data_IF_687408532664
#
_entry.id   IF_687408532664
#
_cell.length_a   1.000
_cell.length_b   1.000
_cell.length_c   1.000
_cell.angle_alpha   90.00
_cell.angle_beta   90.00
_cell.angle_gamma   90.00
#
_symmetry.space_group_name_H-M   'P 1'
#
loop_
_entity.id
_entity.type
_entity.pdbx_description
1 polymer ?
#
# COMPACT_ATOMS: atom_id res chain seq x y z
N UNK A 1 -3.09 18.25 -5.59
CA UNK A 1 -2.44 17.64 -4.91
C UNK A 1 -1.71 16.39 -5.98
N UNK A 2 -0.19 16.05 -6.40
CA UNK A 2 0.12 14.83 -7.07
C UNK A 2 0.45 13.66 -6.42
N UNK A 3 0.13 12.50 -6.17
CA UNK A 3 0.67 11.62 -5.27
C UNK A 3 1.97 11.02 -5.95
N UNK A 4 3.39 11.42 -5.40
CA UNK A 4 4.39 10.69 -6.39
C UNK A 4 5.02 10.68 -4.97
N UNK A 5 6.39 9.38 -5.09
CA UNK A 5 6.97 8.81 -3.67
C UNK A 5 7.13 7.81 -3.19
N UNK A 6 7.42 7.59 -2.18
CA UNK A 6 7.13 6.43 -1.43
C UNK A 6 6.34 6.49 -0.33
N UNK A 7 4.91 5.39 -0.33
CA UNK A 7 4.23 5.10 0.92
C UNK A 7 4.42 4.06 0.95
N UNK A 8 3.69 3.96 2.56
CA UNK A 8 4.08 2.89 3.26
C UNK A 8 2.23 2.61 3.63
N UNK A 9 1.99 0.86 3.08
CA UNK A 9 1.40 0.51 3.42
C UNK A 9 1.79 -0.39 5.08
N UNK A 10 0.96 0.36 5.58
CA UNK A 10 1.42 0.12 7.14
C UNK A 10 0.57 -1.06 7.85
N UNK A 11 1.58 -1.67 8.55
CA UNK A 11 0.94 -2.55 9.41
C UNK A 11 -0.17 -2.39 10.26
N UNK A 12 -1.13 -3.43 10.82
CA UNK A 12 -1.58 -2.77 12.28
C UNK A 12 -1.61 -3.84 13.24
N UNK A 13 -0.05 -3.59 14.15
CA UNK A 13 -0.06 -4.32 15.16
C UNK A 13 -1.15 -4.56 16.36
N UNK A 14 -1.27 -5.67 16.42
CA UNK A 14 -1.78 -6.35 17.16
C UNK A 14 -0.72 -6.88 18.70
N UNK A 15 -1.56 -6.59 19.90
CA UNK A 15 -1.22 -7.63 21.18
C UNK A 15 -1.50 -8.78 20.97
N UNK A 16 -1.31 -9.78 22.38
CA UNK A 16 -1.56 -10.62 22.57
C UNK A 16 -2.58 -11.26 22.48
N UNK A 17 -3.75 -10.88 22.79
CA UNK A 17 -5.32 -11.10 23.11
C UNK A 17 -6.03 -10.53 21.49
N UNK A 18 -5.36 -9.95 20.78
CA UNK A 18 -5.63 -9.60 19.42
C UNK A 18 -6.25 -8.33 19.13
N UNK A 19 -6.40 -7.60 20.10
CA UNK A 19 -6.61 -6.06 20.18
C UNK A 19 -5.76 -5.24 19.26
N UNK A 20 -5.88 -3.81 18.52
CA UNK A 20 -4.91 -3.06 18.08
C UNK A 20 -4.02 -2.37 19.24
N UNK A 21 -2.62 -3.21 18.90
CA UNK A 21 -1.81 -2.26 19.48
C UNK A 21 -1.10 -1.07 18.95
N UNK A 22 -2.36 0.36 20.02
CA UNK A 22 -2.13 1.53 19.37
C UNK A 22 -0.62 2.68 19.56
N UNK A 23 -0.39 1.81 20.43
CA UNK A 23 1.33 2.30 21.31
C UNK A 23 2.00 2.06 20.37
N UNK A 24 2.09 0.72 19.96
CA UNK A 24 3.31 0.04 18.80
C UNK A 24 2.65 1.13 17.59
N UNK A 25 1.24 1.29 17.30
CA UNK A 25 1.19 1.67 15.40
C UNK A 25 1.53 3.53 15.85
N UNK A 26 1.30 3.88 16.70
CA UNK A 26 1.63 5.30 17.18
C UNK A 26 3.23 5.14 16.50
N UNK A 27 4.15 4.39 17.37
CA UNK A 27 5.81 4.79 17.33
C UNK A 27 6.03 3.92 15.96
N UNK A 28 5.44 3.12 15.29
CA UNK A 28 5.29 2.65 13.92
C UNK A 28 5.55 4.07 13.03
N UNK A 29 4.08 4.58 13.07
CA UNK A 29 3.76 5.90 12.30
C UNK A 29 4.95 6.98 12.37
N UNK A 30 5.26 7.26 13.82
CA UNK A 30 6.31 8.00 14.03
C UNK A 30 8.02 7.59 13.39
N UNK A 31 8.07 6.48 13.66
CA UNK A 31 9.28 5.87 12.86
C UNK A 31 8.68 6.28 11.04
N UNK A 32 8.11 6.09 10.61
CA UNK A 32 7.61 6.45 9.33
C UNK A 32 8.06 8.02 8.63
N UNK A 33 7.26 8.66 9.90
CA UNK A 33 7.46 10.25 9.77
C UNK A 33 9.04 10.38 9.85
N UNK A 34 9.76 10.07 10.12
CA UNK A 34 10.92 10.68 10.79
C UNK A 34 12.05 9.95 9.24
N UNK A 35 11.28 8.46 9.03
CA UNK A 35 12.14 8.06 7.70
C UNK A 35 12.16 8.97 6.63
N UNK A 36 10.97 9.85 6.53
CA UNK A 36 10.93 10.63 5.60
C UNK A 36 9.73 10.07 4.42
N UNK A 37 8.98 9.54 4.64
CA UNK A 37 8.18 8.76 4.28
C UNK A 37 6.98 9.69 3.55
N UNK A 38 6.51 9.58 2.12
CA UNK A 38 5.46 10.74 1.46
C UNK A 38 4.32 10.28 1.42
N UNK A 39 3.81 9.55 2.28
CA UNK A 39 2.48 8.94 3.23
C UNK A 39 1.99 7.94 3.89
N UNK A 40 1.01 7.76 4.30
CA UNK A 40 0.77 6.78 5.08
C UNK A 40 -0.52 5.81 4.26
N UNK A 41 -0.69 4.28 3.95
CA UNK A 41 -1.58 3.80 3.81
C UNK A 41 -1.97 2.87 4.57
N UNK A 42 -2.92 3.34 5.90
CA UNK A 42 -3.55 2.08 6.55
C UNK A 42 -4.45 1.05 6.12
N UNK A 43 -5.35 0.23 6.78
CA UNK A 43 -6.66 -0.83 6.60
C UNK A 43 -5.86 -1.36 4.99
N UNK A 44 -4.85 -1.45 3.98
CA UNK A 44 -4.58 -2.27 2.99
C UNK A 44 -4.67 -3.62 3.00
N UNK A 45 -4.22 -4.47 2.26
CA UNK A 45 -3.75 -5.85 2.43
C UNK A 45 -2.95 -6.10 3.45
N UNK A 46 -1.53 -5.28 3.95
CA UNK A 46 -0.87 -5.22 4.97
C UNK A 46 -1.11 -4.64 6.27
N UNK A 47 -2.24 -3.89 6.09
CA UNK A 47 -3.17 -3.74 7.84
C UNK A 47 -3.66 -4.37 8.19
N UNK A 48 -3.81 -5.70 7.74
CA UNK A 48 -4.71 -7.06 7.50
C UNK A 48 -6.25 -6.41 7.73
N UNK A 49 -7.06 -5.39 6.77
CA UNK A 49 -7.79 -5.60 6.81
C UNK A 49 -9.17 -6.05 6.66
N UNK A 50 -9.01 -7.32 6.29
CA UNK A 50 -10.10 -8.36 6.47
C UNK A 50 -10.24 -9.24 7.58
N UNK A 51 -9.79 -8.89 8.50
CA UNK A 51 -10.02 -9.59 10.12
C UNK A 51 -10.08 -8.02 10.89
N UNK A 52 -10.30 -6.82 10.38
CA UNK A 52 -10.65 -5.59 11.34
C UNK A 52 -12.42 -5.71 11.39
N UNK A 53 -12.97 -5.27 12.37
CA UNK A 53 -14.50 -4.71 12.18
C UNK A 53 -14.60 -3.79 11.68
N UNK A 54 -15.54 -3.13 11.43
CA UNK A 54 -15.62 -1.51 10.70
C UNK A 54 -15.07 -0.86 11.55
N UNK A 55 -15.89 -0.76 12.99
CA UNK A 55 -15.39 0.18 13.94
C UNK A 55 -13.85 0.10 14.15
N UNK A 56 -13.12 -1.06 14.51
CA UNK A 56 -11.34 -1.13 14.44
C UNK A 56 -10.97 -0.47 13.22
N UNK A 57 -11.72 -0.79 11.80
CA UNK A 57 -11.17 -0.10 10.72
C UNK A 57 -10.97 1.19 10.48
N UNK A 58 -12.27 1.76 10.93
CA UNK A 58 -12.23 3.32 10.90
C UNK A 58 -11.24 4.14 12.45
N UNK A 59 -11.09 3.44 13.28
CA UNK A 59 -10.35 3.57 14.75
C UNK A 59 -8.69 3.18 14.13
N UNK A 60 -8.17 2.78 13.06
CA UNK A 60 -7.15 2.43 12.69
C UNK A 60 -6.27 3.56 12.16
N UNK A 61 -7.70 3.75 11.16
CA UNK A 61 -7.43 5.24 10.16
C UNK A 61 -7.43 6.69 11.14
N UNK A 62 -8.08 6.37 11.55
CA UNK A 62 -8.41 7.73 13.01
C UNK A 62 -6.64 7.88 13.70
N UNK A 63 -6.73 7.01 14.15
CA UNK A 63 -5.43 6.74 14.57
C UNK A 63 -4.08 7.33 14.06
N UNK A 64 -3.80 6.37 13.08
CA UNK A 64 -3.11 7.08 12.00
C UNK A 64 -3.47 8.57 11.26
N UNK A 65 -3.85 9.02 10.75
CA UNK A 65 -4.24 10.38 11.12
C UNK A 65 -3.70 11.19 11.82
N UNK A 66 -4.20 10.83 13.41
CA UNK A 66 -3.94 11.52 14.48
C UNK A 66 -2.19 11.77 14.77
N UNK A 67 -1.80 10.66 14.57
CA UNK A 67 -0.14 10.50 14.64
C UNK A 67 0.35 10.96 13.58
N UNK A 68 -0.01 11.34 12.43
CA UNK A 68 0.47 11.69 11.57
C UNK A 68 0.66 13.09 11.36
N UNK A 69 -0.43 13.79 12.03
CA UNK A 69 -0.70 15.05 12.80
C UNK A 69 -0.27 15.97 11.44
N UNK A 70 -1.24 15.80 10.39
CA UNK A 70 -0.85 16.67 9.21
C UNK A 70 0.38 16.42 8.59
N UNK A 71 1.39 16.10 8.95
CA UNK A 71 3.27 15.57 8.63
C UNK A 71 2.96 15.00 7.55
N UNK A 72 2.22 14.02 7.15
CA UNK A 72 2.45 13.39 5.81
C UNK A 72 1.06 12.90 5.47
N UNK A 73 0.11 12.65 4.13
CA UNK A 73 -1.13 12.50 3.60
C UNK A 73 -1.70 10.93 4.15
N UNK A 74 -2.46 10.78 4.19
CA UNK A 74 -3.13 9.36 5.06
C UNK A 74 -4.22 8.83 3.90
N UNK A 75 -3.76 7.97 3.43
CA UNK A 75 -4.90 7.11 1.77
C UNK A 75 -5.20 6.05 2.78
N UNK A 76 -6.52 6.37 2.60
CA UNK A 76 -6.90 4.70 3.67
C UNK A 76 -7.22 3.74 3.00
N UNK A 77 -7.34 2.74 3.13
CA UNK A 77 -7.38 1.70 2.40
C UNK A 77 -9.18 0.99 2.94
N UNK A 78 -9.56 1.36 1.93
CA UNK A 78 -11.47 1.35 1.80
C UNK A 78 -12.73 0.42 1.28
N UNK A 79 -11.23 -0.03 -0.27
CA UNK A 79 -11.78 -1.43 -0.77
C UNK A 79 -12.97 -2.36 -0.33
N UNK A 80 -13.16 -2.78 -0.95
CA UNK A 80 -14.53 -3.97 -0.56
C UNK A 80 -15.39 -4.70 -2.02
N UNK A 81 -15.43 -5.53 -2.09
CA UNK A 81 -16.52 -6.46 -3.14
C UNK A 81 -17.73 -5.97 -2.89
N UNK A 82 -18.14 -5.33 -2.10
CA UNK A 82 -19.25 -4.87 -1.70
C UNK A 82 -19.53 -3.39 -2.32
N UNK A 83 -19.91 -3.14 -3.07
CA UNK A 83 -19.98 -1.24 -3.41
C UNK A 83 -20.67 -0.27 -2.24
N UNK A 84 -21.63 -0.53 -1.50
CA UNK A 84 -22.21 0.20 -0.58
C UNK A 84 -21.30 0.25 0.45
N UNK A 85 -20.77 -0.96 1.42
CA UNK A 85 -19.72 -1.06 2.20
C UNK A 85 -18.29 -0.21 1.75
N UNK A 86 -17.81 -0.23 0.25
CA UNK A 86 -16.94 0.86 0.04
C UNK A 86 -17.05 2.29 -0.02
N UNK A 87 -18.25 2.74 -0.42
CA UNK A 87 -18.96 4.14 -0.18
C UNK A 87 -18.98 4.03 1.33
N UNK A 88 -19.60 3.61 2.03
CA UNK A 88 -19.62 3.50 3.35
C UNK A 88 -18.14 3.76 4.38
N UNK A 89 -17.51 2.90 3.95
CA UNK A 89 -15.97 3.00 4.39
C UNK A 89 -15.37 4.38 4.49
N UNK A 90 -15.20 4.34 3.02
CA UNK A 90 -14.59 5.77 2.69
C UNK A 90 -15.11 7.07 3.28
N UNK A 91 -16.67 7.14 3.14
CA UNK A 91 -17.24 8.07 4.00
C UNK A 91 -16.84 8.63 5.38
N UNK A 92 -16.80 7.47 5.93
CA UNK A 92 -16.28 7.32 7.99
C UNK A 92 -14.83 7.85 7.82
N UNK A 93 -13.57 6.90 6.91
CA UNK A 93 -12.87 7.73 6.60
C UNK A 93 -12.37 8.77 5.90
N UNK A 94 -13.02 9.55 5.30
CA UNK A 94 -13.01 10.85 5.38
C UNK A 94 -13.29 11.66 6.53
N UNK A 95 -14.55 11.37 7.29
CA UNK A 95 -14.87 12.01 8.36
C UNK A 95 -14.03 12.04 9.49
N UNK A 96 -13.10 11.27 9.56
CA UNK A 96 -11.73 11.08 10.58
C UNK A 96 -10.41 11.64 10.03
N UNK A 97 -10.38 12.47 8.86
CA UNK A 97 -9.19 13.16 8.45
C UNK A 97 -8.37 12.56 7.03
N UNK A 98 -8.86 11.58 6.50
CA UNK A 98 -8.03 10.88 5.55
C UNK A 98 -8.23 11.71 3.77
N UNK A 99 -7.41 11.78 3.50
CA UNK A 99 -7.02 12.45 2.07
C UNK A 99 -7.23 12.03 0.86
N UNK A 100 -7.40 10.45 0.67
CA UNK A 100 -7.81 10.13 -0.43
C UNK A 100 -8.05 8.29 0.11
N UNK A 101 -8.39 7.57 -0.46
CA UNK A 101 -8.95 6.61 -0.43
C UNK A 101 -8.12 5.24 -1.90
N UNK A 102 -7.97 4.27 -0.85
CA UNK A 102 -6.99 3.04 -1.63
C UNK A 102 -8.24 2.21 -1.94
N UNK A 103 -8.83 1.98 -3.24
CA UNK A 103 -9.86 0.84 -3.63
C UNK A 103 -9.54 -0.11 -4.43
N UNK A 104 -8.96 -1.33 -3.64
CA UNK A 104 -9.10 -2.61 -4.27
C UNK A 104 -10.18 -3.08 -5.22
N UNK A 105 -9.71 -3.28 -6.37
CA UNK A 105 -10.79 -4.36 -7.10
C UNK A 105 -11.37 -5.19 -6.29
N UNK A 106 -13.04 -5.36 -6.60
CA UNK A 106 -13.86 -6.49 -5.69
C UNK A 106 -12.93 -8.18 -5.83
N UNK A 107 -13.26 -8.27 -5.01
CA UNK A 107 -12.15 -9.97 -4.92
C UNK A 107 -13.60 -10.84 -4.75
N UNK A 108 -13.23 -11.86 -4.98
CA UNK A 108 -14.07 -13.28 -4.77
C UNK A 108 -15.50 -13.02 -5.87
N UNK A 109 -16.17 -11.91 -6.47
CA UNK A 109 -17.28 -12.09 -7.30
C UNK A 109 -16.93 -11.44 -8.33
N UNK A 110 -15.61 -11.49 -8.94
CA UNK A 110 -15.12 -11.14 -10.52
C UNK A 110 -16.07 -10.51 -11.45
N UNK A 111 -16.35 -9.17 -11.13
CA UNK A 111 -17.24 -8.50 -11.91
C UNK A 111 -16.54 -8.64 -13.06
N UNK A 112 -17.46 -7.89 -14.29
CA UNK A 112 -17.26 -7.30 -15.50
C UNK A 112 -16.45 -6.01 -15.39
N UNK A 113 -15.92 -5.67 -16.57
CA UNK A 113 -15.48 -4.02 -16.86
C UNK A 113 -16.71 -3.14 -16.87
N UNK A 114 -17.71 -3.51 -17.41
CA UNK A 114 -18.88 -2.33 -16.88
C UNK A 114 -19.11 -2.44 -15.15
N UNK A 115 -18.76 -3.38 -14.29
CA UNK A 115 -19.12 -3.72 -13.47
C UNK A 115 -18.13 -2.92 -12.57
N UNK A 116 -16.59 -3.01 -12.76
CA UNK A 116 -15.77 -2.53 -11.92
C UNK A 116 -15.74 -0.83 -12.18
N UNK A 117 -16.23 -0.66 -13.78
CA UNK A 117 -16.17 0.94 -14.17
C UNK A 117 -17.47 1.55 -13.07
N UNK A 118 -18.64 0.89 -13.00
CA UNK A 118 -19.60 1.76 -11.84
C UNK A 118 -19.61 1.53 -10.63
N UNK A 119 -18.71 0.29 -10.06
CA UNK A 119 -18.53 0.36 -8.56
C UNK A 119 -17.01 1.19 -8.20
N UNK A 120 -15.90 1.60 -8.99
CA UNK A 120 -15.49 3.04 -8.91
C UNK A 120 -16.10 4.38 -8.74
N UNK A 121 -16.80 4.35 -9.93
CA UNK A 121 -17.53 5.38 -10.38
C UNK A 121 -17.97 5.63 -9.24
N UNK A 122 -19.27 4.98 -8.70
CA UNK A 122 -20.02 5.23 -7.59
C UNK A 122 -19.55 5.53 -6.17
N UNK A 123 -18.53 4.96 -5.67
CA UNK A 123 -17.84 5.12 -4.52
C UNK A 123 -16.74 6.22 -5.28
N UNK A 124 -16.52 7.16 -6.18
CA UNK A 124 -15.68 8.13 -6.15
C UNK A 124 -16.56 9.56 -6.20
N UNK A 125 -17.76 9.05 -6.88
CA UNK A 125 -18.56 10.23 -6.69
C UNK A 125 -19.66 10.30 -5.23
N UNK A 126 -19.86 8.96 -4.41
CA UNK A 126 -20.37 9.35 -3.07
C UNK A 126 -19.88 9.34 -1.89
N UNK A 127 -18.66 8.38 -2.12
CA UNK A 127 -17.76 7.96 -0.78
C UNK A 127 -16.79 9.44 -0.28
N UNK A 128 -17.21 10.35 -1.06
CA UNK A 128 -16.27 12.24 -0.33
C UNK A 128 -14.59 12.13 -0.61
N UNK A 129 -14.31 10.96 -1.04
CA UNK A 129 -12.70 11.07 -0.83
C UNK A 129 -11.97 10.71 -2.84
N UNK A 130 -11.16 11.37 -3.00
CA UNK A 130 -10.27 10.85 -4.76
C UNK A 130 -10.24 9.52 -4.53
N UNK A 131 -10.05 9.00 -4.97
CA UNK A 131 -9.93 7.04 -4.89
C UNK A 131 -8.72 7.01 -5.89
N UNK A 132 -7.39 6.26 -5.28
CA UNK A 132 -6.60 5.41 -5.70
C UNK A 132 -7.20 4.10 -6.50
N UNK A 133 -7.22 3.90 -7.50
CA UNK A 133 -7.82 2.17 -7.44
C UNK A 133 -6.80 0.98 -7.62
N UNK A 134 -6.65 0.18 -6.89
CA UNK A 134 -5.82 -0.75 -6.61
C UNK A 134 -6.00 -2.18 -7.54
N UNK A 135 -5.39 -2.29 -8.20
CA UNK A 135 -5.19 -3.46 -9.38
C UNK A 135 -4.51 -4.36 -8.93
N UNK A 136 -5.42 -5.78 -8.36
CA UNK A 136 -4.25 -6.81 -7.78
C UNK A 136 -4.86 -8.21 -8.10
N UNK A 137 -4.36 -8.84 -9.63
CA UNK A 137 -5.48 -9.59 -10.22
C UNK A 137 -4.75 -11.17 -9.40
N UNK A 138 -3.82 -11.03 -9.07
CA UNK A 138 -3.25 -12.18 -8.39
C UNK A 138 -3.99 -12.70 -6.76
N UNK A 139 -4.66 -11.55 -6.37
CA UNK A 139 -5.49 -11.69 -5.01
C UNK A 139 -7.06 -11.45 -5.28
N UNK A 140 -7.28 -11.01 -6.00
CA UNK A 140 -8.66 -10.54 -6.61
C UNK A 140 -9.18 -11.34 -7.51
N UNK A 141 -8.55 -11.90 -8.45
CA UNK A 141 -9.14 -12.93 -9.55
C UNK A 141 -9.31 -12.12 -10.65
N UNK A 142 -9.21 -10.74 -11.00
CA UNK A 142 -9.89 -9.74 -11.90
C UNK A 142 -9.03 -8.52 -11.92
N UNK A 143 -9.05 -8.40 -13.33
CA UNK A 143 -7.97 -7.34 -13.38
C UNK A 143 -8.90 -5.99 -14.09
N UNK A 144 -8.24 -4.66 -13.87
CA UNK A 144 -8.58 -3.35 -14.69
C UNK A 144 -8.29 -3.58 -15.48
N UNK A 145 -9.04 -2.94 -17.02
CA UNK A 145 -8.41 -3.36 -17.85
C UNK A 145 -8.13 -1.44 -18.04
N UNK A 146 -6.91 -1.58 -19.08
CA UNK A 146 -6.55 -0.04 -19.59
C UNK A 146 -7.57 0.87 -19.72
N UNK A 147 -8.29 0.32 -20.44
CA UNK A 147 -10.10 1.27 -21.27
C UNK A 147 -10.67 1.36 -20.45
N UNK A 148 -11.25 0.89 -19.39
CA UNK A 148 -11.73 0.60 -18.09
C UNK A 148 -11.22 2.16 -17.00
N UNK A 149 -9.73 2.14 -17.24
CA UNK A 149 -8.80 2.95 -16.31
C UNK A 149 -8.84 4.63 -16.71
N UNK A 150 -9.07 4.90 -18.41
CA UNK A 150 -8.67 5.40 -19.33
C UNK A 150 -10.05 5.64 -18.88
N UNK A 151 -11.16 5.30 -19.42
CA UNK A 151 -12.74 5.56 -19.59
C UNK A 151 -13.30 6.90 -17.72
N UNK A 152 -12.79 5.81 -16.30
CA UNK A 152 -12.96 6.59 -15.12
C UNK A 152 -11.88 8.06 -15.31
N UNK A 153 -10.67 7.88 -15.92
CA UNK A 153 -9.83 9.15 -15.61
C UNK A 153 -10.24 10.31 -16.17
N UNK A 154 -11.48 9.61 -18.05
CA UNK A 154 -11.76 10.98 -18.71
C UNK A 154 -13.17 11.28 -18.37
N UNK A 155 -14.32 10.43 -17.19
CA UNK A 155 -15.32 10.95 -17.25
C UNK A 155 -15.78 11.35 -15.68
N UNK A 156 -14.61 11.12 -14.91
CA UNK A 156 -14.75 11.82 -13.19
C UNK A 156 -13.18 12.42 -13.51
N UNK A 157 -12.29 12.91 -13.64
CA UNK A 157 -11.20 13.16 -13.57
C UNK A 157 -10.53 13.90 -12.14
N UNK A 158 -11.27 14.35 -11.65
CA UNK A 158 -10.75 14.81 -10.24
C UNK A 158 -11.21 14.08 -9.07
N UNK A 159 -11.73 12.63 -9.54
CA UNK A 159 -11.91 11.85 -8.53
C UNK A 159 -11.29 10.20 -8.36
N UNK A 160 -10.90 10.34 -9.59
CA UNK A 160 -10.07 8.86 -9.93
C UNK A 160 -8.72 9.74 -10.39
N UNK A 161 -8.06 9.60 -9.43
CA UNK A 161 -6.32 10.49 -9.13
C UNK A 161 -5.32 9.77 -9.33
N UNK A 162 -5.38 8.22 -9.75
CA UNK A 162 -4.15 7.09 -9.32
C UNK A 162 -4.44 5.79 -9.64
N UNK A 163 -3.74 5.00 -9.71
CA UNK A 163 -3.54 3.55 -9.90
C UNK A 163 -2.72 3.06 -9.01
N UNK A 164 -2.93 1.91 -8.11
CA UNK A 164 -1.51 1.22 -7.67
C UNK A 164 -1.83 0.23 -8.24
N UNK A 165 -0.61 -0.10 -9.07
CA UNK A 165 -0.51 -1.55 -10.09
C UNK A 165 0.51 -2.24 -9.05
N UNK A 166 -0.26 -3.41 -9.46
CA UNK A 166 0.28 -4.61 -8.88
C UNK A 166 -0.17 -6.32 -9.54
N UNK A 167 0.11 -5.93 -10.69
CA UNK A 167 -0.09 -7.19 -11.90
C UNK A 167 0.46 -7.80 -11.87
N UNK A 168 2.08 -7.37 -11.42
CA UNK A 168 3.32 -8.14 -11.44
C UNK A 168 4.12 -8.05 -12.88
N UNK A 169 3.87 -7.36 -13.30
CA UNK A 169 4.49 -7.05 -14.74
C UNK A 169 4.43 -5.47 -15.06
N UNK A 170 5.78 -5.38 -15.60
CA UNK A 170 5.67 -3.37 -15.91
C UNK A 170 5.08 -3.17 -17.61
N UNK A 171 4.53 -4.21 -18.39
CA UNK A 171 4.53 -4.38 -19.58
C UNK A 171 3.52 -2.98 -19.95
N UNK A 172 2.26 -2.40 -18.89
CA UNK A 172 1.34 -1.96 -19.37
C UNK A 172 1.57 -0.10 -18.79
N UNK A 173 2.64 -0.19 -18.39
CA UNK A 173 2.96 1.14 -17.57
C UNK A 173 3.05 2.10 -18.33
N UNK A 174 4.24 1.98 -19.29
CA UNK A 174 4.15 3.05 -20.52
C UNK A 174 2.74 3.48 -21.34
N UNK A 175 1.94 2.27 -21.53
CA UNK A 175 0.91 2.89 -22.48
C UNK A 175 -0.21 2.93 -21.56
N UNK A 176 -0.19 3.18 -19.90
CA UNK A 176 -1.10 3.62 -19.15
C UNK A 176 -0.63 5.28 -18.81
N UNK A 177 0.85 5.47 -18.34
CA UNK A 177 1.01 6.58 -18.89
C UNK A 177 0.48 7.65 -19.99
N UNK A 178 0.78 7.09 -20.77
CA UNK A 178 0.43 7.96 -22.50
C UNK A 178 -1.14 8.34 -22.29
N UNK A 179 -1.71 6.85 -21.72
CA UNK A 179 -3.42 7.58 -21.84
C UNK A 179 -3.50 8.50 -20.82
N UNK A 180 -3.13 8.24 -19.39
CA UNK A 180 -3.72 8.64 -18.26
C UNK A 180 -3.29 10.04 -17.73
N UNK A 181 -2.21 10.42 -18.82
CA UNK A 181 -1.61 11.46 -18.81
C UNK A 181 -0.64 12.10 -17.37
N UNK A 182 0.07 12.53 -17.46
CA UNK A 182 1.13 13.12 -16.07
C UNK A 182 0.46 13.33 -14.59
N UNK A 183 -0.35 13.92 -14.83
CA UNK A 183 -1.33 14.16 -13.23
C UNK A 183 -1.95 13.00 -12.41
N UNK A 184 -2.14 12.03 -13.10
CA UNK A 184 -1.97 10.51 -12.69
C UNK A 184 -1.61 10.20 -12.20
N UNK A 185 -1.37 9.81 -11.27
CA UNK A 185 -0.56 8.65 -9.94
C UNK A 185 -0.47 7.71 -10.67
N UNK A 186 0.83 6.45 -10.83
CA UNK A 186 0.58 5.42 -11.39
C UNK A 186 1.85 5.09 -9.82
N UNK A 187 1.69 4.35 -9.20
CA UNK A 187 2.52 3.97 -8.04
C UNK A 187 2.36 2.18 -8.13
N UNK A 188 3.91 1.80 -7.77
CA UNK A 188 4.16 0.45 -7.82
C UNK A 188 3.35 -0.40 -6.62
N UNK A 189 2.72 -1.31 -7.10
CA UNK A 189 2.58 -2.31 -5.48
C UNK A 189 2.98 -3.11 -5.31
N UNK A 190 4.45 -3.44 -5.90
CA UNK A 190 5.21 -4.03 -5.70
C UNK A 190 6.89 -3.41 -5.74
N UNK A 191 7.37 -3.74 -4.46
CA UNK A 191 8.60 -3.08 -3.81
C UNK A 191 9.70 -3.32 -5.09
N UNK A 192 9.92 -4.82 -5.52
CA UNK A 192 10.65 -5.52 -6.39
C UNK A 192 10.71 -4.90 -7.79
N UNK A 193 9.21 -4.30 -8.49
CA UNK A 193 8.96 -4.38 -9.65
C UNK A 193 8.93 -2.34 -9.28
N UNK A 194 9.41 -1.43 -8.23
CA UNK A 194 9.50 -0.29 -8.26
C UNK A 194 10.19 0.51 -9.32
N UNK A 195 11.42 0.27 -9.18
CA UNK A 195 12.57 0.30 -10.35
C UNK A 195 12.03 0.53 -11.81
N UNK A 196 11.88 -0.23 -11.91
CA UNK A 196 11.33 -0.92 -13.73
C UNK A 196 10.43 -0.24 -13.71
N UNK A 197 9.47 0.08 -13.12
CA UNK A 197 8.06 1.06 -13.08
C UNK A 197 8.23 2.03 -13.34
N UNK A 198 8.89 2.65 -12.75
CA UNK A 198 9.55 3.89 -12.34
C UNK A 198 10.43 4.49 -14.16
N UNK A 199 11.33 3.77 -14.39
CA UNK A 199 11.97 3.85 -15.69
C UNK A 199 10.63 3.96 -16.51
N UNK A 200 9.60 2.97 -16.63
CA UNK A 200 8.42 3.83 -17.75
C UNK A 200 7.74 4.75 -17.73
N UNK A 201 7.76 5.58 -16.02
CA UNK A 201 6.85 6.70 -16.09
C UNK A 201 6.30 6.19 -14.84
N UNK A 202 6.50 5.24 -14.32
CA UNK A 202 5.65 5.44 -12.33
C UNK A 202 6.00 6.73 -11.74
N UNK A 203 5.31 6.17 -10.82
CA UNK A 203 5.82 8.10 -9.88
C UNK A 203 5.91 7.53 -8.88
N UNK A 204 6.04 5.98 -8.24
CA UNK A 204 6.50 5.78 -7.35
C UNK A 204 6.16 4.69 -6.58
N UNK A 205 5.67 4.10 -5.43
CA UNK A 205 5.27 2.86 -4.60
C UNK A 205 4.40 2.89 -3.53
N UNK A 206 3.64 2.50 -3.38
CA UNK A 206 3.03 1.73 -1.82
C UNK A 206 3.61 0.63 -1.50
N UNK A 207 4.63 0.93 -0.40
CA UNK A 207 5.77 -0.06 0.05
C UNK A 207 5.42 -0.96 1.11
N UNK A 208 5.87 -2.53 0.92
CA UNK A 208 5.71 -3.20 2.09
C UNK A 208 7.03 -3.16 2.96
N UNK A 209 8.45 -2.92 2.41
CA UNK A 209 9.60 -2.98 2.86
C UNK A 209 9.74 -1.74 3.15
N UNK A 210 8.97 -0.33 3.20
CA UNK A 210 9.25 0.65 3.83
C UNK A 210 8.71 0.39 5.45
N UNK A 211 7.61 -0.51 5.77
CA UNK A 211 7.73 -0.76 7.11
C UNK A 211 9.12 -0.43 8.07
N UNK A 212 10.01 -1.53 7.20
CA UNK A 212 11.34 -1.61 8.12
C UNK A 212 12.54 -0.61 7.63
N UNK A 213 12.27 0.10 6.52
CA UNK A 213 13.54 0.39 5.59
C UNK A 213 13.00 1.82 4.71
N UNK A 214 11.99 2.61 5.81
CA UNK A 214 11.16 3.73 5.34
C UNK A 214 12.44 4.61 4.70
N UNK A 215 13.38 4.74 5.15
CA UNK A 215 14.76 5.93 4.64
C UNK A 215 15.08 5.52 3.60
N UNK A 216 15.33 4.24 3.19
CA UNK A 216 16.36 3.49 2.20
C UNK A 216 15.58 3.36 1.08
N UNK A 217 14.00 2.88 1.14
CA UNK A 217 12.71 3.19 0.19
C UNK A 217 12.54 4.65 -0.32
N UNK A 218 12.55 5.10 0.29
CA UNK A 218 12.16 6.59 0.10
C UNK A 218 14.05 7.30 -1.06
N UNK A 219 14.99 7.29 -0.65
CA UNK A 219 16.17 6.99 -0.86
C UNK A 219 15.72 6.78 -2.48
N UNK A 220 15.56 5.84 -2.84
CA UNK A 220 15.51 4.84 -3.85
C UNK A 220 14.46 5.74 -4.63
N UNK A 221 13.34 6.03 -4.23
CA UNK A 221 12.22 6.28 -4.72
C UNK A 221 12.74 7.90 -5.23
N UNK A 222 13.35 8.78 -4.73
CA UNK A 222 13.57 10.03 -4.28
C UNK A 222 14.98 10.32 -5.67
N UNK A 223 15.84 9.45 -5.69
CA UNK A 223 16.73 9.36 -6.70
C UNK A 223 16.25 8.64 -8.07
N UNK A 224 15.41 7.92 -8.26
CA UNK A 224 14.63 8.01 -9.89
C UNK A 224 13.67 9.37 -10.01
N UNK A 225 12.87 9.61 -9.27
CA UNK A 225 12.21 10.73 -9.48
C UNK A 225 13.07 12.11 -9.87
N UNK A 226 14.26 11.82 -9.35
CA UNK A 226 15.49 12.93 -9.52
C UNK A 226 15.92 12.73 -11.31
N UNK A 227 15.38 11.77 -11.54
CA UNK A 227 15.86 11.10 -12.57
C UNK A 227 17.82 10.62 -12.79
N UNK A 228 18.11 10.27 -11.37
CA UNK A 228 19.83 9.68 -11.15
C UNK A 228 19.49 8.40 -10.79
N UNK A 229 19.21 7.48 -12.46
CA UNK A 229 18.57 5.75 -12.18
C UNK A 229 20.42 5.33 -12.01
N UNK A 230 21.45 5.91 -11.96
CA UNK A 230 22.94 5.16 -11.29
C UNK A 230 22.61 5.11 -9.98
N UNK A 231 22.35 6.07 -8.75
CA UNK A 231 22.54 5.90 -7.79
C UNK A 231 20.72 5.18 -7.46
N UNK A 232 19.65 4.89 -8.33
CA UNK A 232 18.40 4.59 -8.09
C UNK A 232 18.95 2.93 -7.61
N UNK A 233 19.49 2.05 -9.05
CA UNK A 233 20.25 1.08 -8.70
C UNK A 233 20.74 0.22 -8.19
N UNK A 234 21.68 1.02 -7.63
CA UNK A 234 22.49 0.52 -6.18
C UNK A 234 21.84 0.42 -5.28
N UNK A 235 20.76 1.77 -4.47
CA UNK A 235 19.87 1.44 -3.53
C UNK A 235 19.35 0.57 -3.81
N UNK A 236 18.47 -0.19 -5.03
CA UNK A 236 17.43 -1.17 -5.27
C UNK A 236 18.22 -2.59 -5.35
N UNK A 237 19.51 -2.77 -5.69
CA UNK A 237 20.35 -3.90 -5.63
C UNK A 237 20.64 -4.02 -4.21
N UNK A 238 21.05 -3.40 -3.23
CA UNK A 238 21.00 -3.14 -1.89
C UNK A 238 19.66 -3.74 -1.07
N UNK A 239 18.25 -3.32 -1.64
CA UNK A 239 17.17 -3.48 -1.03
C UNK A 239 16.47 -4.84 -1.83
N UNK A 240 17.07 -5.20 -2.90
CA UNK A 240 16.54 -6.49 -3.24
C UNK A 240 16.40 -7.65 -2.64
N UNK A 241 17.77 -8.19 -1.93
CA UNK A 241 17.01 -9.23 -1.19
C UNK A 241 15.89 -8.99 0.15
N UNK A 242 15.83 -8.09 0.72
CA UNK A 242 14.56 -7.65 1.15
C UNK A 242 13.35 -7.51 0.74
N UNK A 243 12.64 -6.85 -0.47
CA UNK A 243 11.87 -7.01 -1.54
C UNK A 243 11.48 -8.40 -1.81
N UNK A 244 12.56 -9.40 -1.51
CA UNK A 244 12.43 -11.48 -1.98
C UNK A 244 11.77 -11.45 -0.55
N UNK A 245 12.55 -11.82 -0.09
CA UNK A 245 12.57 -12.15 1.58
C UNK A 245 11.08 -11.78 2.32
N UNK A 246 10.86 -10.53 2.00
CA UNK A 246 9.43 -10.09 2.60
C UNK A 246 7.85 -10.66 1.87
N UNK A 247 8.19 -11.39 1.42
CA UNK A 247 7.11 -11.90 0.18
C UNK A 247 7.52 -13.76 0.24
N UNK A 248 8.41 -13.92 1.00
CA UNK A 248 8.71 -15.22 1.15
C UNK A 248 7.52 -16.21 1.41
N UNK A 249 6.91 -15.88 1.99
CA UNK A 249 5.43 -16.21 2.48
C UNK A 249 4.64 -14.93 2.61
N UNK A 250 2.80 -15.27 2.24
CA UNK A 250 1.54 -14.13 1.89
C UNK A 250 1.96 -13.11 3.14
N UNK A 251 2.44 -11.73 2.30
CA UNK A 251 2.33 -10.97 3.31
C UNK A 251 0.47 -10.56 3.68
N UNK A 252 0.88 -9.88 5.29
CA UNK A 252 1.71 -9.04 6.00
C UNK A 252 2.47 -10.04 6.72
N UNK A 253 2.52 -11.66 6.93
CA UNK A 253 3.10 -12.47 7.74
C UNK A 253 4.44 -11.83 7.98
N UNK A 254 5.67 -11.85 6.75
CA UNK A 254 6.91 -11.68 6.60
C UNK A 254 7.55 -10.23 7.39
N UNK A 255 6.80 -9.45 7.27
CA UNK A 255 7.00 -7.91 7.12
C UNK A 255 6.50 -7.72 8.78
N UNK A 256 5.64 -8.42 9.74
CA UNK A 256 4.99 -8.49 10.55
C UNK A 256 6.29 -9.02 11.65
N UNK A 257 6.50 -10.49 11.03
CA UNK A 257 7.58 -11.06 11.65
C UNK A 257 8.72 -10.30 11.80
N UNK A 258 9.30 -9.69 10.51
CA UNK A 258 10.71 -9.14 10.66
C UNK A 258 10.65 -7.47 11.76
N UNK A 259 9.56 -6.62 11.52
CA UNK A 259 9.08 -5.98 12.76
C UNK A 259 8.86 -6.21 14.28
N UNK A 260 8.74 -7.61 14.58
CA UNK A 260 8.62 -8.69 15.81
C UNK A 260 9.99 -8.83 16.07
N UNK A 261 10.90 -9.24 14.91
CA UNK A 261 12.81 -9.72 15.36
C UNK A 261 13.22 -8.04 15.65
N UNK A 262 12.94 -6.97 15.60
CA UNK A 262 13.41 -5.70 15.61
C UNK A 262 12.68 -5.38 16.98
N UNK A 263 12.09 -6.39 17.62
CA UNK A 263 11.47 -5.71 18.84
C UNK A 263 10.57 -4.10 18.63
N UNK A 264 9.69 -3.72 17.61
CA UNK A 264 9.11 -2.71 16.83
C UNK A 264 7.53 -3.42 17.26
N UNK A 265 7.34 -4.81 17.36
CA UNK A 265 5.83 -4.87 17.44
C UNK A 265 6.21 -6.56 17.93
N UNK A 266 4.57 -6.70 18.88
CA UNK A 266 4.31 -8.34 19.43
C UNK A 266 4.16 -9.50 17.60
N UNK A 267 4.71 -9.89 18.15
CA UNK A 267 4.20 -10.98 16.84
C UNK A 267 2.83 -11.49 16.98
N UNK A 268 1.51 -11.19 16.40
CA UNK A 268 0.53 -11.28 16.60
C UNK A 268 -0.25 -11.00 15.33
N UNK A 269 -0.93 -11.73 15.11
CA UNK A 269 -1.79 -12.16 13.46
C UNK A 269 -2.99 -12.61 14.04
N UNK A 270 -3.95 -12.12 13.23
CA UNK A 270 -5.40 -12.51 13.19
C UNK A 270 -5.96 -13.69 12.34
N UNK A 271 -6.26 -15.26 13.23
CA UNK A 271 -6.77 -15.81 11.62
C UNK A 271 -7.57 -15.07 10.17
N UNK A 272 -7.19 -15.57 9.43
CA UNK A 272 -6.43 -17.02 8.82
C UNK A 272 -5.13 -16.87 9.04
N UNK A 273 -4.51 -15.85 8.84
CA UNK A 273 -2.44 -15.41 9.74
C UNK A 273 -2.31 -16.29 10.38
N UNK A 274 -1.44 -17.04 10.05
CA UNK A 274 -0.28 -17.64 11.31
C UNK A 274 0.77 -17.28 11.27
N UNK A 275 1.42 -17.04 11.88
CA UNK A 275 3.36 -17.33 12.24
C UNK A 275 3.98 -17.81 11.19
N UNK A 276 4.88 -17.10 11.11
CA UNK A 276 6.28 -17.64 9.68
C UNK A 276 6.45 -19.60 9.75
N UNK A 277 6.77 -20.15 8.53
CA UNK A 277 7.00 -21.37 8.89
C UNK A 277 8.96 -21.03 9.54
N UNK A 278 9.12 -21.98 10.55
CA UNK A 278 10.73 -21.58 11.03
C UNK A 278 11.53 -21.61 10.14
N UNK A 279 11.78 -22.34 8.76
CA UNK A 279 12.79 -22.36 7.95
C UNK A 279 12.38 -20.89 7.07
N UNK A 280 11.38 -20.38 6.56
CA UNK A 280 11.18 -19.11 6.48
C UNK A 280 11.36 -17.70 7.36
N UNK A 281 11.03 -17.94 8.68
CA UNK A 281 11.66 -17.56 9.36
C UNK A 281 13.53 -17.08 9.53
N UNK A 282 13.80 -18.19 9.81
CA UNK A 282 15.31 -18.26 9.34
C UNK A 282 15.92 -17.73 8.44
N UNK A 283 15.20 -17.82 7.29
CA UNK A 283 15.82 -17.37 6.29
C UNK A 283 15.60 -15.47 6.00
N UNK A 284 14.49 -14.95 6.88
CA UNK A 284 14.07 -13.91 6.97
C UNK A 284 15.22 -13.51 7.72
N UNK A 285 15.47 -13.23 9.04
CA UNK A 285 16.28 -13.26 9.93
C UNK A 285 17.96 -13.25 9.50
N UNK A 286 18.40 -13.97 8.68
CA UNK A 286 19.79 -13.91 7.77
C UNK A 286 19.42 -12.69 7.39
N UNK A 287 18.79 -12.48 6.19
CA UNK A 287 18.26 -11.04 5.15
C UNK A 287 18.67 -9.73 6.04
N UNK A 288 17.62 -10.31 7.32
CA UNK A 288 17.39 -8.63 7.93
C UNK A 288 18.99 -8.54 8.68
N UNK A 289 19.57 -9.55 8.98
CA UNK A 289 20.91 -9.26 9.87
C UNK A 289 22.14 -8.21 8.66
N UNK A 290 22.23 -9.41 7.27
CA UNK A 290 22.82 -9.36 6.13
C UNK A 290 22.89 -7.59 5.84
N UNK A 291 21.30 -7.35 6.27
CA UNK A 291 21.22 -5.85 5.84
C UNK A 291 21.92 -4.47 5.99
N UNK A 292 21.71 -5.23 7.88
CA UNK A 292 22.39 -4.51 8.90
C UNK A 292 21.33 -3.67 9.84
N UNK A 293 20.47 -4.63 10.47
CA UNK A 293 19.13 -4.57 11.06
C UNK A 293 19.04 -5.39 12.45
N UNK A 294 19.29 -5.02 13.39
CA UNK A 294 18.99 -5.30 14.73
C UNK A 294 18.02 -6.62 14.76
N UNK A 295 18.23 -7.61 14.95
CA UNK A 295 17.18 -8.71 14.97
C UNK A 295 18.45 -9.85 15.62
#
# INVERSE_FOLDING_TARGET
MTYRGAYTAIVTPFIADGAVDEAALRALVEAQVEGGINGLVPCGTTGESPTLSHEEHIRVVELVVQFANGRVPVIAGTGSNSTDEAVELTRETQAVGAEASLQVSPYYNKPTQEGLYRHFRRIAEEGGLPIIVYDIPGRTGVGVAIDTLARLRRDIPERVIGLKEATGTTERIAQLRSLLGSDFAILSGDDSLTLPMMSLGADGVISVASNIVPREVREMVHAALGGDFAQARELNARLAPLFKDLFIETNPIPVKAALAMMGRIQETYRLPLVPMAAASRAKLQQTLTAFGLGV
#
